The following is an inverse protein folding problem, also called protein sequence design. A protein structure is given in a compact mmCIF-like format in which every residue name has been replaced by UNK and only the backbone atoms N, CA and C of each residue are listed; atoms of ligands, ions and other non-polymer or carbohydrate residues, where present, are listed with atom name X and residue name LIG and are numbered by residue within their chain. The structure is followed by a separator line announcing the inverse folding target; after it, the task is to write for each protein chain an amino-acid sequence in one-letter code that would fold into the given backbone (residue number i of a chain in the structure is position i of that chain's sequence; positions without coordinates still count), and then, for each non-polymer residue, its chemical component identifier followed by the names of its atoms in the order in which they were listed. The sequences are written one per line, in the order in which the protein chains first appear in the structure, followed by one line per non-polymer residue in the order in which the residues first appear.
data_IF_452875219137
#
_entry.id   IF_452875219137
#
_cell.length_a   1.000
_cell.length_b   1.000
_cell.length_c   1.000
_cell.angle_alpha   90.00
_cell.angle_beta   90.00
_cell.angle_gamma   90.00
#
_symmetry.space_group_name_H-M   'P 1'
#
loop_
_entity.id
_entity.type
_entity.pdbx_description
1 polymer ?
#
# COMPACT_ATOMS: atom_id res chain seq x y z
N UNK A 1 9.33 -12.16 17.78
CA UNK A 1 9.72 -10.60 18.26
C UNK A 1 10.71 -10.19 16.91
N UNK A 2 10.03 -10.31 15.50
CA UNK A 2 11.07 -9.84 14.65
C UNK A 2 11.79 -8.02 14.99
N UNK A 3 13.40 -8.22 15.46
CA UNK A 3 13.87 -6.83 15.36
C UNK A 3 13.05 -5.98 14.59
N UNK A 4 13.19 -4.33 15.01
CA UNK A 4 12.58 -3.67 14.27
C UNK A 4 14.43 -3.23 13.10
N UNK A 5 14.93 -3.92 13.49
CA UNK A 5 16.23 -4.06 12.22
C UNK A 5 15.66 -4.96 10.94
N UNK A 6 14.73 -5.27 11.01
CA UNK A 6 14.31 -6.23 9.44
C UNK A 6 13.04 -5.78 8.71
N UNK A 7 12.62 -4.51 9.23
CA UNK A 7 11.51 -3.85 8.26
C UNK A 7 12.27 -3.16 7.41
N UNK A 8 12.04 -2.72 6.14
CA UNK A 8 12.97 -2.15 4.92
C UNK A 8 11.69 -1.07 4.43
N UNK A 9 12.40 0.28 4.47
CA UNK A 9 11.42 1.67 4.27
C UNK A 9 11.16 1.10 2.63
N UNK A 10 10.18 1.67 2.65
CA UNK A 10 8.88 1.11 1.62
C UNK A 10 7.86 2.29 1.06
N UNK A 11 7.86 2.99 1.52
CA UNK A 11 6.83 4.48 0.77
C UNK A 11 7.06 4.81 1.85
N UNK A 12 7.56 6.41 1.41
CA UNK A 12 7.92 7.99 1.93
C UNK A 12 6.39 8.85 1.83
N UNK A 13 6.03 9.15 2.65
CA UNK A 13 5.30 10.78 2.59
C UNK A 13 5.47 11.65 2.95
N UNK A 14 5.83 12.44 1.87
CA UNK A 14 6.13 13.78 1.45
C UNK A 14 5.36 15.16 1.82
N UNK A 15 5.73 16.14 2.50
CA UNK A 15 4.92 17.46 2.22
C UNK A 15 5.54 18.80 1.56
N UNK A 16 4.74 18.97 0.76
CA UNK A 16 5.56 20.18 -0.04
C UNK A 16 5.26 21.35 0.11
N UNK A 17 4.15 21.33 1.50
CA UNK A 17 3.33 22.71 1.85
C UNK A 17 4.19 23.94 2.18
N UNK A 18 5.37 23.49 2.74
CA UNK A 18 6.52 24.63 2.92
C UNK A 18 7.67 24.68 1.91
N UNK A 19 7.45 26.03 1.44
CA UNK A 19 8.45 26.78 0.67
C UNK A 19 9.81 26.13 0.91
N UNK A 20 10.22 25.47 1.99
CA UNK A 20 11.98 24.96 2.08
C UNK A 20 12.13 23.98 2.14
N UNK A 21 11.52 22.90 0.78
CA UNK A 21 12.07 21.99 0.49
C UNK A 21 11.04 20.43 0.78
N UNK A 22 11.59 19.43 0.16
CA UNK A 22 10.47 18.46 0.55
C UNK A 22 10.63 17.76 1.82
N UNK A 23 9.95 17.94 2.65
CA UNK A 23 9.87 17.03 4.10
C UNK A 23 8.92 15.69 4.37
N UNK A 24 10.18 14.88 4.15
CA UNK A 24 9.68 13.36 4.78
C UNK A 24 8.68 13.56 5.76
N UNK A 25 7.52 13.23 6.12
CA UNK A 25 6.54 13.72 7.29
C UNK A 25 6.77 11.61 7.92
N UNK A 26 6.72 10.66 7.22
CA UNK A 26 7.13 9.35 7.58
C UNK A 26 7.17 8.31 6.69
N UNK A 27 7.94 7.35 7.17
CA UNK A 27 8.44 6.40 6.18
C UNK A 27 7.89 4.83 6.83
N UNK A 28 6.84 4.91 5.39
CA UNK A 28 6.34 3.33 6.07
C UNK A 28 7.10 2.05 5.70
N UNK A 29 6.97 0.72 6.43
CA UNK A 29 8.22 -0.30 6.34
C UNK A 29 7.24 -1.49 6.71
N UNK A 30 7.80 -2.45 5.78
CA UNK A 30 7.72 -3.93 6.02
C UNK A 30 8.32 -4.69 5.91
N UNK A 31 7.99 -5.89 6.39
CA UNK A 31 9.20 -7.06 6.85
C UNK A 31 9.62 -7.91 5.39
N UNK A 32 8.73 -7.56 4.10
CA UNK A 32 9.25 -8.18 2.86
C UNK A 32 10.46 -7.85 1.96
N UNK A 33 11.14 -8.66 2.12
CA UNK A 33 12.48 -7.98 0.85
C UNK A 33 12.40 -8.24 -0.45
N UNK A 34 10.67 -7.95 -0.82
CA UNK A 34 10.51 -7.73 -1.99
C UNK A 34 10.01 -6.30 -2.70
N UNK A 35 10.84 -5.81 -3.74
CA UNK A 35 9.90 -4.78 -4.24
C UNK A 35 8.23 -4.51 -4.03
N UNK A 36 8.28 -3.44 -3.95
CA UNK A 36 6.90 -2.96 -4.21
C UNK A 36 6.37 -2.07 -5.65
N UNK A 37 5.84 -2.59 -5.78
CA UNK A 37 5.58 -2.64 -7.48
C UNK A 37 4.15 -1.27 -7.85
N UNK A 38 3.39 -0.85 -7.03
CA UNK A 38 2.50 -0.02 -6.95
C UNK A 38 1.67 0.44 -5.58
N UNK A 39 0.93 1.58 -5.51
CA UNK A 39 0.43 1.82 -4.24
C UNK A 39 -0.92 3.11 -4.79
N UNK A 40 -1.65 2.85 -4.22
CA UNK A 40 -3.11 4.21 -4.45
C UNK A 40 -3.65 4.20 -3.16
N UNK A 41 -3.83 5.43 -3.46
CA UNK A 41 -4.68 6.30 -1.89
C UNK A 41 -5.88 6.36 -2.41
N UNK A 42 -6.85 6.09 -1.06
CA UNK A 42 -8.03 5.79 -1.22
C UNK A 42 -8.16 7.74 -0.93
N UNK A 43 -8.63 7.84 -1.68
CA UNK A 43 -9.75 9.59 -2.10
C UNK A 43 -11.01 9.27 -1.12
N UNK A 44 -11.86 8.83 -0.84
CA UNK A 44 -12.59 8.43 -0.25
C UNK A 44 -12.18 8.78 1.64
N UNK A 45 -11.32 8.15 1.57
CA UNK A 45 -10.91 7.80 3.23
C UNK A 45 -9.22 7.92 3.22
N UNK A 46 -8.52 9.59 2.93
CA UNK A 46 -7.49 9.98 2.83
C UNK A 46 -6.26 9.20 4.12
N UNK A 47 -6.85 8.68 5.04
CA UNK A 47 -5.87 7.98 6.22
C UNK A 47 -5.53 6.59 5.53
N UNK A 48 -5.80 5.76 4.23
CA UNK A 48 -5.54 4.47 3.82
C UNK A 48 -4.90 4.60 2.75
N UNK A 49 -4.44 4.16 2.28
CA UNK A 49 -3.74 3.85 0.79
C UNK A 49 -3.52 2.06 0.77
N UNK A 50 -3.21 1.59 -0.02
CA UNK A 50 -3.18 0.31 -0.53
C UNK A 50 -1.92 -0.02 -1.40
N UNK A 51 -1.14 -1.13 -1.32
CA UNK A 51 -0.22 -1.31 -1.86
C UNK A 51 -0.04 -2.85 -2.38
N UNK A 52 0.81 -3.21 -3.72
CA UNK A 52 0.93 -4.21 -4.45
C UNK A 52 3.29 -4.65 -3.81
N UNK A 53 2.73 -6.16 -3.60
CA UNK A 53 4.60 -6.27 -3.32
C UNK A 53 4.66 -7.25 -4.16
N UNK A 54 5.80 -6.98 -4.93
CA UNK A 54 6.07 -8.16 -5.81
C UNK A 54 5.92 -9.53 -4.95
N UNK A 55 5.91 -10.77 -6.35
CA UNK A 55 5.65 -12.08 -5.21
C UNK A 55 4.80 -12.74 -4.24
N UNK A 56 3.88 -11.70 -3.86
CA UNK A 56 3.18 -12.06 -3.08
C UNK A 56 1.59 -12.09 -3.54
N UNK A 57 1.12 -12.81 -2.93
CA UNK A 57 -0.67 -13.08 -3.27
C UNK A 57 -1.28 -12.26 -1.89
N UNK A 58 -1.06 -11.23 -1.71
CA UNK A 58 -2.14 -10.39 -1.16
C UNK A 58 -1.66 -8.69 -1.21
N UNK A 59 -2.56 -7.91 -1.34
CA UNK A 59 -2.66 -6.20 -1.13
C UNK A 59 -2.76 -5.93 0.29
N UNK A 60 -1.40 -5.42 1.10
CA UNK A 60 -1.41 -4.48 2.18
C UNK A 60 -2.22 -3.48 2.03
N UNK A 61 -3.65 -2.90 3.17
CA UNK A 61 -4.05 -2.35 3.40
C UNK A 61 -3.65 -1.26 4.49
N UNK A 62 -3.15 -0.04 4.49
CA UNK A 62 -2.48 0.80 5.48
C UNK A 62 -2.74 1.92 5.79
N UNK A 63 -2.85 2.39 7.33
CA UNK A 63 -2.86 3.53 7.67
C UNK A 63 -2.00 4.22 7.71
N UNK A 64 -1.64 5.58 7.49
CA UNK A 64 -1.28 6.57 7.09
C UNK A 64 -0.33 7.09 8.23
N UNK A 65 -1.19 6.85 9.46
CA UNK A 65 -1.15 7.17 10.91
C UNK A 65 -0.31 6.01 11.74
N UNK A 66 -0.35 4.71 11.04
CA UNK A 66 0.37 3.90 11.24
C UNK A 66 1.52 3.31 10.84
N UNK A 67 2.74 3.64 10.48
CA UNK A 67 3.59 3.89 9.54
C UNK A 67 4.27 2.43 9.61
N UNK A 68 4.05 1.54 10.58
CA UNK A 68 5.31 0.24 10.69
C UNK A 68 4.61 -1.03 10.31
N UNK A 69 3.47 -1.43 10.00
CA UNK A 69 2.83 -2.31 9.58
C UNK A 69 1.01 -1.96 8.66
N UNK A 70 1.11 -2.74 7.70
CA UNK A 70 -0.24 -2.71 7.17
C UNK A 70 -1.70 -3.22 8.43
N UNK A 71 -2.53 -2.16 8.29
CA UNK A 71 -3.44 -2.42 9.15
C UNK A 71 -3.83 -4.18 9.22
N UNK A 72 -4.37 -4.11 7.93
CA UNK A 72 -4.76 -5.66 6.95
C UNK A 72 -4.34 -5.89 5.85
N UNK A 73 -4.53 -7.22 5.30
CA UNK A 73 -4.21 -7.43 4.18
C UNK A 73 -5.06 -8.53 3.41
N UNK A 74 -5.63 -8.19 2.23
CA UNK A 74 -6.50 -8.74 1.58
C UNK A 74 -6.35 -9.89 0.75
N UNK A 75 -6.05 -10.81 0.64
CA UNK A 75 -5.43 -12.68 0.28
C UNK A 75 -6.19 -12.54 -1.29
N UNK A 76 -5.10 -12.64 -2.08
CA UNK A 76 -5.58 -12.56 -3.83
C UNK A 76 -5.48 -14.52 -3.81
N UNK A 77 -5.53 -14.46 -5.11
CA UNK A 77 -5.69 -15.83 -5.63
C UNK A 77 -4.21 -16.10 -6.69
N UNK A 78 -4.04 -14.72 -7.56
CA UNK A 78 -2.91 -14.60 -8.14
C UNK A 78 -2.13 -13.16 -7.71
N UNK A 79 -0.66 -12.82 -8.29
CA UNK A 79 0.03 -12.13 -8.31
C UNK A 79 -0.89 -10.99 -8.81
N UNK A 80 -1.21 -9.82 -8.30
CA UNK A 80 -1.54 -8.62 -8.24
C UNK A 80 -0.28 -7.77 -8.67
N UNK A 81 -0.65 -7.06 -10.07
CA UNK A 81 0.35 -6.20 -10.62
C UNK A 81 0.23 -4.76 -10.52
N UNK A 82 -1.21 -4.29 -10.74
CA UNK A 82 -1.68 -2.79 -10.44
C UNK A 82 -3.16 -2.80 -9.72
N UNK A 83 -3.43 -1.64 -8.41
CA UNK A 83 -4.48 -1.52 -8.05
C UNK A 83 -4.68 -0.42 -8.58
N UNK A 84 -6.38 -0.07 -8.53
CA UNK A 84 -7.02 1.24 -8.19
C UNK A 84 -7.80 1.21 -7.16
N UNK A 85 -7.91 2.33 -6.31
CA UNK A 85 -9.33 2.52 -5.24
C UNK A 85 -10.37 3.05 -6.03
N UNK A 86 -11.59 2.60 -6.00
CA UNK A 86 -13.24 3.12 -6.93
C UNK A 86 -13.15 4.67 -5.95
N UNK A 87 -12.82 5.64 -6.69
CA UNK A 87 -13.14 7.51 -6.34
C UNK A 87 -14.24 7.40 -5.81
N UNK A 88 -15.06 7.08 -6.02
CA UNK A 88 -16.66 7.34 -5.23
C UNK A 88 -17.27 6.59 -3.87
N UNK A 89 -16.41 5.20 -3.65
CA UNK A 89 -16.94 4.16 -2.67
C UNK A 89 -15.50 3.40 -2.18
N UNK A 90 -15.53 4.07 -0.76
CA UNK A 90 -14.27 3.83 -0.02
C UNK A 90 -14.12 2.35 0.25
N UNK A 91 -15.12 1.15 -0.06
CA UNK A 91 -14.94 -0.09 0.03
C UNK A 91 -14.15 -0.56 -0.90
N UNK A 92 -14.22 -0.13 -2.35
CA UNK A 92 -14.06 -0.91 -3.32
C UNK A 92 -12.60 -0.67 -3.93
N UNK A 93 -11.33 -1.49 -3.94
CA UNK A 93 -10.81 -1.79 -4.99
C UNK A 93 -10.26 -2.44 -6.16
N UNK A 94 -10.57 -1.73 -6.83
CA UNK A 94 -10.15 -2.92 -8.56
C UNK A 94 -8.41 -3.03 -8.73
N UNK A 95 -8.38 -4.41 -8.78
CA UNK A 95 -6.85 -5.23 -9.25
C UNK A 95 -6.80 -5.74 -10.40
N UNK A 96 -5.31 -5.67 -10.91
CA UNK A 96 -5.16 -6.37 -12.00
C UNK A 96 -4.27 -7.10 -12.07
N UNK A 97 -3.94 -8.43 -12.18
CA UNK A 97 -2.73 -9.59 -12.31
C UNK A 97 -2.90 -10.49 -13.22
N UNK A 98 -1.26 -11.25 -12.94
CA UNK A 98 -1.06 -12.20 -14.69
C UNK A 98 -2.02 -13.43 -14.69
N UNK A 99 -2.98 -13.45 -13.75
CA UNK A 99 -3.69 -15.09 -13.51
C UNK A 99 -5.27 -14.76 -15.04
N UNK A 100 -5.70 -13.21 -15.20
CA UNK A 100 -6.92 -13.17 -15.78
C UNK A 100 -7.80 -12.88 -14.70
N UNK A 101 -7.31 -12.71 -13.57
CA UNK A 101 -8.32 -12.84 -12.63
C UNK A 101 -8.90 -11.80 -12.02
N UNK A 102 -8.65 -10.50 -12.82
CA UNK A 102 -8.91 -8.84 -12.56
C UNK A 102 -10.41 -8.90 -11.50
N UNK A 103 -10.24 -8.11 -10.38
CA UNK A 103 -11.41 -8.26 -9.34
C UNK A 103 -11.38 -6.95 -8.52
N UNK A 104 -12.95 -6.50 -8.27
CA UNK A 104 -13.27 -5.72 -7.13
C UNK A 104 -13.24 -6.69 -5.56
N UNK A 105 -11.93 -6.02 -5.19
CA UNK A 105 -12.05 -6.47 -3.83
C UNK A 105 -12.49 -5.56 -2.78
N UNK A 106 -13.18 -5.89 -1.41
CA UNK A 106 -13.81 -5.67 -0.32
C UNK A 106 -13.10 -6.14 0.68
#
# INVERSE_FOLDING_TARGET
MLSAEFLMNIFQLLDFRNNNGEKVVTSFRHASQEAFRHVDINISNTDKFASVINDQYCVPIWDIRQPIQPDFSILTRDKVLCIAWNPHEHFWLATGGVGGHDRAIR
#
